data_IF_378604037394
#
_entry.id   IF_378604037394
#
_cell.length_a   1.000
_cell.length_b   1.000
_cell.length_c   1.000
_cell.angle_alpha   90.00
_cell.angle_beta   90.00
_cell.angle_gamma   90.00
#
_symmetry.space_group_name_H-M   'P 1'
#
loop_
_entity.id
_entity.type
_entity.pdbx_description
1 polymer ?
#
# COMPACT_ATOMS: atom_id res chain seq x y z
N UNK A 1 -38.86 0.40 -15.00
CA UNK A 1 -38.03 -0.55 -14.08
C UNK A 1 -36.83 -1.06 -15.05
N UNK A 2 -37.02 -1.79 -15.33
CA UNK A 2 -35.93 -3.39 -15.90
C UNK A 2 -35.21 -2.70 -17.12
N UNK A 3 -36.08 -1.66 -17.72
CA UNK A 3 -35.16 -0.95 -19.00
C UNK A 3 -34.24 0.33 -18.02
N UNK A 4 -34.42 0.73 -16.80
CA UNK A 4 -33.59 1.50 -16.34
C UNK A 4 -32.60 0.88 -15.62
N UNK A 5 -32.32 0.41 -15.17
CA UNK A 5 -31.71 -0.72 -14.32
C UNK A 5 -30.85 -1.13 -15.21
N UNK A 6 -30.89 -1.43 -16.55
CA UNK A 6 -30.18 -1.57 -17.86
C UNK A 6 -29.18 -0.28 -18.20
N UNK A 7 -29.85 0.45 -18.40
CA UNK A 7 -29.27 1.40 -18.76
C UNK A 7 -27.99 1.81 -17.50
N UNK A 8 -28.36 1.84 -16.49
CA UNK A 8 -27.33 2.36 -14.95
C UNK A 8 -26.71 1.17 -15.09
N UNK A 9 -26.83 0.16 -15.47
CA UNK A 9 -25.37 -1.40 -15.22
C UNK A 9 -24.73 -0.94 -16.74
N UNK A 10 -25.32 -0.73 -17.77
CA UNK A 10 -24.28 -0.40 -18.69
C UNK A 10 -23.59 1.14 -18.67
N UNK A 11 -23.59 1.98 -18.06
CA UNK A 11 -23.02 3.05 -17.73
C UNK A 11 -22.43 2.58 -16.65
N UNK A 12 -22.66 1.58 -15.80
CA UNK A 12 -21.40 1.29 -14.77
C UNK A 12 -20.12 0.47 -15.95
N UNK A 13 -20.69 -0.47 -16.27
CA UNK A 13 -20.02 -1.22 -17.16
C UNK A 13 -19.01 -0.43 -17.85
N UNK A 14 -19.26 0.75 -18.81
CA UNK A 14 -18.76 1.39 -19.78
C UNK A 14 -17.64 2.30 -18.87
N UNK A 15 -18.13 2.66 -17.80
CA UNK A 15 -16.78 3.22 -16.47
C UNK A 15 -15.82 2.97 -15.96
N UNK A 16 -16.15 1.27 -15.99
CA UNK A 16 -14.87 0.70 -15.83
C UNK A 16 -14.06 0.39 -16.79
N UNK A 17 -14.46 0.91 -17.84
CA UNK A 17 -13.42 0.29 -19.36
C UNK A 17 -12.67 1.61 -19.63
N UNK A 18 -11.82 2.11 -18.60
CA UNK A 18 -11.14 2.96 -18.70
C UNK A 18 -9.76 2.70 -19.59
N UNK A 19 -9.33 3.47 -20.62
CA UNK A 19 -7.88 2.97 -21.35
C UNK A 19 -6.74 3.20 -20.03
N UNK A 20 -6.05 1.43 -20.05
CA UNK A 20 -4.76 1.41 -19.31
C UNK A 20 -3.98 2.70 -20.39
N UNK A 21 -3.74 3.60 -19.83
CA UNK A 21 -2.73 4.32 -20.13
C UNK A 21 -1.07 3.65 -19.51
N UNK A 22 -0.24 3.71 -20.18
CA UNK A 22 1.28 2.89 -20.09
C UNK A 22 1.68 3.61 -18.84
N UNK A 23 1.34 3.19 -17.91
CA UNK A 23 2.07 3.33 -16.45
C UNK A 23 2.29 4.51 -16.11
N UNK A 24 1.28 5.57 -15.37
CA UNK A 24 2.25 6.31 -14.48
C UNK A 24 2.52 5.63 -13.27
N UNK A 25 4.22 6.25 -12.95
CA UNK A 25 4.42 5.34 -12.05
C UNK A 25 3.35 5.40 -10.80
N UNK A 26 3.22 4.92 -9.52
CA UNK A 26 2.31 4.69 -8.53
C UNK A 26 0.63 4.39 -8.97
N UNK A 27 0.71 4.34 -10.65
CA UNK A 27 -0.65 3.81 -10.28
C UNK A 27 -1.33 2.53 -10.99
N UNK A 28 -2.17 2.14 -10.01
CA UNK A 28 -2.79 1.13 -10.18
C UNK A 28 -4.46 1.27 -10.02
N UNK A 29 -4.77 0.63 -11.24
CA UNK A 29 -6.20 0.97 -11.67
C UNK A 29 -6.80 1.98 -11.26
N UNK A 30 -7.31 2.49 -10.66
CA UNK A 30 -8.36 4.08 -10.25
C UNK A 30 -7.51 4.58 -8.95
N UNK A 31 -6.09 3.78 -8.25
CA UNK A 31 -5.46 4.27 -7.09
C UNK A 31 -4.24 5.15 -8.28
N UNK A 32 -3.90 5.89 -7.19
CA UNK A 32 -1.87 6.80 -7.85
C UNK A 32 -1.38 6.67 -6.07
N UNK A 33 -0.28 5.96 -5.59
CA UNK A 33 0.24 5.89 -4.60
C UNK A 33 1.47 7.19 -4.93
N UNK A 34 1.31 7.83 -4.31
CA UNK A 34 2.21 8.90 -4.20
C UNK A 34 3.30 8.75 -3.18
N UNK A 35 3.04 8.16 -2.05
CA UNK A 35 4.32 8.17 -0.83
C UNK A 35 4.07 7.07 -0.25
N UNK A 36 4.78 6.34 0.78
CA UNK A 36 4.88 5.57 1.04
C UNK A 36 5.76 6.01 2.49
N UNK A 37 5.22 5.90 3.88
CA UNK A 37 6.28 5.55 5.37
C UNK A 37 6.07 4.67 5.39
N UNK A 38 7.20 3.82 6.14
CA UNK A 38 6.97 2.76 6.35
C UNK A 38 7.80 2.83 7.77
N UNK A 39 7.07 2.14 9.37
CA UNK A 39 7.99 2.63 10.19
C UNK A 39 7.80 0.85 11.07
N UNK A 40 8.90 0.46 11.10
CA UNK A 40 9.14 -1.08 11.81
C UNK A 40 8.71 -0.39 13.28
N UNK A 41 7.65 -1.30 13.67
CA UNK A 41 7.26 -1.06 14.50
C UNK A 41 7.23 -2.46 15.84
N UNK A 42 7.83 -3.38 15.75
CA UNK A 42 8.46 -4.30 16.26
C UNK A 42 9.22 -5.20 15.18
N UNK A 43 10.20 -6.40 15.84
CA UNK A 43 10.90 -8.08 14.92
C UNK A 43 9.99 -8.05 13.74
N UNK A 44 8.46 -8.40 13.86
CA UNK A 44 8.03 -8.65 13.06
C UNK A 44 7.04 -8.15 12.92
N UNK A 45 6.83 -6.79 12.51
CA UNK A 45 5.72 -5.87 12.47
C UNK A 45 6.24 -4.64 11.84
N UNK A 46 5.19 -3.51 11.36
CA UNK A 46 5.86 -2.88 10.11
C UNK A 46 3.98 -1.82 9.87
N UNK A 47 4.30 -0.42 10.63
CA UNK A 47 3.17 0.46 9.33
C UNK A 47 3.69 0.81 8.86
N UNK A 48 2.74 1.10 7.83
CA UNK A 48 2.53 1.74 6.46
C UNK A 48 1.82 2.84 6.56
N UNK A 49 1.94 4.18 6.32
CA UNK A 49 1.42 4.87 5.76
C UNK A 49 1.48 5.99 4.35
N UNK A 50 0.53 5.63 3.83
CA UNK A 50 0.41 5.01 2.48
C UNK A 50 -0.16 6.38 2.11
N UNK A 51 0.05 7.61 0.75
CA UNK A 51 -0.71 8.71 0.79
C UNK A 51 -0.86 8.52 -0.95
N UNK A 52 -2.43 8.39 -1.23
CA UNK A 52 -2.25 8.51 -2.69
C UNK A 52 -3.65 9.13 -2.96
N UNK A 53 -3.75 9.04 -4.39
CA UNK A 53 -4.96 9.99 -5.09
C UNK A 53 -5.76 8.40 -5.40
N UNK A 54 -7.38 8.70 -5.52
CA UNK A 54 -8.63 8.06 -6.16
C UNK A 54 -8.82 8.83 -7.01
N UNK A 55 -9.05 8.40 -8.63
CA UNK A 55 -9.66 9.06 -9.55
C UNK A 55 -11.10 9.89 -9.47
N UNK A 56 -10.95 11.43 -10.10
CA UNK A 56 -12.25 11.72 -9.45
C UNK A 56 -13.58 11.47 -9.90
N UNK A 57 -13.51 10.62 -11.37
CA UNK A 57 -14.44 9.48 -11.62
C UNK A 57 -14.84 8.37 -10.94
N UNK A 58 -14.01 7.84 -9.90
CA UNK A 58 -14.70 6.63 -9.16
C UNK A 58 -14.60 6.62 -8.01
N UNK A 59 -14.61 8.30 -7.31
CA UNK A 59 -14.67 8.42 -6.19
C UNK A 59 -16.04 8.49 -5.42
N UNK A 60 -16.84 8.90 -6.24
CA UNK A 60 -18.38 8.67 -6.01
C UNK A 60 -18.95 7.32 -5.21
N UNK A 61 -18.13 5.96 -6.58
CA UNK A 61 -18.75 4.66 -6.43
C UNK A 61 -17.91 4.37 -4.89
N UNK A 62 -16.57 4.93 -5.06
CA UNK A 62 -16.36 4.64 -3.42
C UNK A 62 -17.10 4.85 -2.52
N UNK A 63 -17.37 6.05 -2.37
CA UNK A 63 -18.38 6.47 -1.55
C UNK A 63 -19.05 5.95 -1.19
N UNK A 64 -20.15 5.63 -2.25
CA UNK A 64 -21.52 4.84 -2.42
C UNK A 64 -21.46 3.28 -1.73
N UNK A 65 -20.09 2.33 -2.51
CA UNK A 65 -19.86 0.83 -2.24
C UNK A 65 -19.18 0.90 -1.27
N UNK A 66 -18.37 1.45 -0.11
CA UNK A 66 -17.84 1.73 0.63
C UNK A 66 -16.43 1.12 0.16
N UNK A 67 -15.58 1.27 1.57
CA UNK A 67 -14.21 1.59 1.09
C UNK A 67 -13.44 0.01 0.73
N UNK A 68 -14.44 -1.14 0.74
CA UNK A 68 -13.74 -2.56 0.81
C UNK A 68 -12.56 -2.81 -0.52
N UNK A 69 -13.17 -2.03 -1.59
CA UNK A 69 -12.40 -2.31 -2.76
C UNK A 69 -11.27 -1.65 -2.86
N UNK A 70 -11.35 -0.54 -2.00
CA UNK A 70 -10.11 0.62 -1.73
C UNK A 70 -8.97 -0.05 -0.92
N UNK A 71 -9.67 -0.94 0.18
CA UNK A 71 -8.69 -1.95 0.86
C UNK A 71 -7.82 -3.36 0.11
N UNK A 72 -8.67 -3.92 -0.45
CA UNK A 72 -8.51 -5.08 -1.64
C UNK A 72 -7.00 -4.24 -2.89
N UNK A 73 -7.35 -3.28 -2.92
CA UNK A 73 -6.76 -2.70 -4.09
C UNK A 73 -5.11 -2.31 -3.43
N UNK A 74 -5.57 -1.71 -2.43
CA UNK A 74 -4.12 -1.51 -1.20
C UNK A 74 -3.49 -2.82 -1.01
N UNK A 75 -4.18 -3.58 -0.61
CA UNK A 75 -3.65 -4.92 -0.21
C UNK A 75 -2.96 -5.26 -1.43
N UNK A 76 -3.18 -5.90 -2.67
CA UNK A 76 -2.59 -6.17 -3.91
C UNK A 76 -1.71 -5.79 -4.85
N UNK A 77 -1.08 -4.02 -4.12
CA UNK A 77 0.19 -3.19 -4.43
C UNK A 77 0.63 -3.77 -3.96
N UNK A 78 0.67 -3.57 -2.58
CA UNK A 78 1.66 -4.19 -1.39
C UNK A 78 1.87 -5.62 -0.87
N UNK A 79 0.98 -6.67 -1.29
CA UNK A 79 1.39 -7.80 -1.59
C UNK A 79 2.05 -9.10 -0.30
N UNK A 80 1.26 -7.95 0.84
CA UNK A 80 1.52 -9.18 2.32
C UNK A 80 0.74 -10.04 2.66
N UNK A 81 0.90 -11.12 3.21
CA UNK A 81 0.09 -12.06 3.34
C UNK A 81 -1.16 -11.74 4.50
N UNK A 82 -1.33 -10.29 5.55
CA UNK A 82 -1.84 -10.31 6.74
C UNK A 82 -1.65 -8.68 6.45
N UNK A 83 -3.10 -8.08 6.71
CA UNK A 83 -3.06 -6.43 6.79
C UNK A 83 -3.95 -6.28 8.00
N UNK A 84 -3.47 -5.32 9.00
CA UNK A 84 -4.57 -5.04 9.88
C UNK A 84 -5.25 -3.29 9.23
N UNK A 85 -5.60 -2.70 8.69
CA UNK A 85 -5.95 -1.51 8.40
C UNK A 85 -6.64 -0.76 10.03
N UNK A 86 -6.09 0.38 10.00
CA UNK A 86 -6.19 1.21 11.08
C UNK A 86 -7.29 1.99 10.52
N UNK A 87 -6.80 2.95 9.34
CA UNK A 87 -7.82 4.07 8.31
C UNK A 87 -7.44 3.54 7.24
N UNK A 88 -8.43 4.27 6.31
CA UNK A 88 -8.54 3.99 4.80
C UNK A 88 -9.35 5.19 4.46
N UNK A 89 -8.79 6.59 3.70
CA UNK A 89 -9.22 7.49 3.52
C UNK A 89 -9.62 7.46 1.70
N UNK A 90 -9.75 8.54 1.00
CA UNK A 90 -9.95 8.78 -0.48
C UNK A 90 -8.47 9.13 -0.54
N UNK A 91 -7.77 9.67 0.16
CA UNK A 91 -5.97 10.67 -0.12
C UNK A 91 -5.15 9.49 0.81
N UNK A 92 -5.66 9.22 1.80
CA UNK A 92 -4.62 8.33 2.67
C UNK A 92 -5.27 6.60 3.10
N UNK A 93 -4.27 6.13 3.54
CA UNK A 93 -4.20 4.87 4.58
C UNK A 93 -3.18 4.62 5.21
N UNK A 94 -3.52 4.02 6.65
CA UNK A 94 -2.99 3.38 7.73
C UNK A 94 -3.46 2.16 7.94
N UNK A 95 -1.83 1.45 7.77
CA UNK A 95 -2.18 -0.27 8.38
C UNK A 95 -0.97 -0.97 8.73
N UNK A 96 -1.02 -1.72 9.21
CA UNK A 96 0.04 -2.92 9.95
C UNK A 96 0.11 -4.00 8.76
N UNK A 97 1.16 -4.82 8.95
CA UNK A 97 1.46 -5.95 7.86
C UNK A 97 2.15 -6.81 9.08
N UNK A 98 2.54 -7.86 8.94
CA UNK A 98 3.42 -8.79 9.23
C UNK A 98 4.34 -8.91 8.85
N UNK A 99 5.35 -8.95 8.93
CA UNK A 99 7.46 -9.05 8.47
C UNK A 99 7.97 -9.86 8.58
N UNK A 100 8.26 -10.71 8.01
CA UNK A 100 9.32 -12.01 8.41
C UNK A 100 10.59 -11.60 8.29
N UNK A 101 10.90 -10.53 9.37
CA UNK A 101 12.51 -10.46 9.62
C UNK A 101 13.20 -11.60 10.13
N UNK A 102 14.91 -11.23 9.37
CA UNK A 102 15.69 -12.10 9.86
C UNK A 102 16.77 -11.73 10.76
N UNK A 103 16.64 -12.34 12.25
CA UNK A 103 18.02 -12.06 12.88
C UNK A 103 19.36 -12.80 12.25
N UNK A 104 19.95 -11.56 12.18
CA UNK A 104 21.31 -11.74 12.26
C UNK A 104 22.23 -12.91 13.12
N UNK A 105 21.63 -12.50 14.17
CA UNK A 105 22.39 -13.13 16.08
C UNK A 105 23.69 -12.31 16.07
N UNK A 106 23.28 -11.05 15.86
CA UNK A 106 24.37 -10.28 16.61
C UNK A 106 23.68 -8.65 17.13
N UNK A 107 22.42 -8.98 16.56
CA UNK A 107 21.51 -7.93 17.08
C UNK A 107 20.73 -7.07 16.08
N UNK A 108 21.51 -7.22 14.79
CA UNK A 108 21.10 -7.08 13.85
C UNK A 108 19.97 -7.53 13.30
N UNK A 109 19.01 -7.08 12.48
CA UNK A 109 17.40 -7.61 11.89
C UNK A 109 17.39 -6.96 10.51
N UNK A 110 17.05 -8.16 9.51
CA UNK A 110 16.72 -7.40 8.49
C UNK A 110 15.05 -7.57 8.04
N UNK A 111 15.02 -6.14 7.54
CA UNK A 111 13.34 -6.05 6.89
C UNK A 111 13.57 -7.01 5.62
N UNK A 112 12.48 -7.48 5.14
CA UNK A 112 12.78 -8.04 4.06
C UNK A 112 12.54 -7.78 3.11
N UNK A 113 13.30 -8.47 1.90
CA UNK A 113 12.67 -7.72 0.68
C UNK A 113 10.93 -7.95 0.11
N UNK A 114 11.26 -6.90 -0.82
CA UNK A 114 9.20 -6.89 -0.99
C UNK A 114 9.17 -6.62 -2.57
N UNK A 115 8.48 -7.40 -3.39
CA UNK A 115 7.81 -6.87 -4.78
C UNK A 115 6.14 -6.22 -4.71
N UNK A 116 6.76 -5.29 -4.87
CA UNK A 116 5.52 -4.29 -5.35
C UNK A 116 4.83 -5.16 -6.65
N UNK A 117 3.09 -4.56 -7.00
CA UNK A 117 2.77 -4.91 -8.10
C UNK A 117 2.87 -3.70 -9.14
N UNK A 118 3.28 -2.22 -8.50
CA UNK A 118 3.43 -1.50 -9.00
C UNK A 118 5.00 -0.71 -8.86
N UNK A 119 5.36 0.30 -9.73
CA UNK A 119 6.83 1.10 -9.68
C UNK A 119 5.95 2.45 -8.20
N UNK A 120 6.25 1.80 -7.12
CA UNK A 120 6.07 2.97 -5.59
C UNK A 120 7.15 4.26 -6.04
N UNK A 121 6.47 5.82 -6.32
CA UNK A 121 7.55 6.60 -6.99
C UNK A 121 8.27 7.08 -5.84
N UNK A 122 7.87 7.13 -3.85
CA UNK A 122 8.90 7.23 -2.89
C UNK A 122 8.28 6.68 -1.28
N UNK A 123 9.23 5.54 -1.20
CA UNK A 123 9.01 4.96 0.12
C UNK A 123 10.16 5.40 0.76
N UNK A 124 9.93 5.75 2.04
CA UNK A 124 10.88 6.51 3.34
C UNK A 124 10.44 5.01 3.82
N UNK A 125 11.98 4.64 4.42
CA UNK A 125 11.38 3.53 5.90
C UNK A 125 12.36 4.42 7.07
N UNK A 126 11.52 4.20 8.41
CA UNK A 126 11.78 4.20 9.45
C UNK A 126 12.24 3.11 10.37
N UNK A 127 13.82 2.77 10.57
CA UNK A 127 14.12 1.77 11.74
C UNK A 127 14.61 1.79 12.80
N UNK A 128 13.79 2.25 13.84
CA UNK A 128 14.56 3.10 15.41
C UNK A 128 15.34 4.66 14.90
N UNK A 129 16.31 4.73 14.92
CA UNK A 129 17.13 6.13 14.31
C UNK A 129 17.57 5.91 13.11
N UNK A 130 17.46 5.35 12.37
CA UNK A 130 17.42 5.37 11.02
C UNK A 130 16.66 5.47 9.93
N UNK A 131 16.86 6.46 9.09
CA UNK A 131 16.10 6.45 8.14
C UNK A 131 16.25 6.55 6.97
N UNK A 132 16.05 5.63 5.65
CA UNK A 132 16.00 5.92 4.32
C UNK A 132 14.89 6.41 3.41
N UNK A 133 15.57 6.48 2.28
CA UNK A 133 14.27 7.21 0.72
C UNK A 133 15.05 6.59 -0.09
N UNK A 134 13.90 5.75 -0.92
CA UNK A 134 14.19 5.16 -2.10
C UNK A 134 13.27 5.62 -2.83
N UNK A 135 13.58 6.56 -4.15
CA UNK A 135 13.07 6.84 -5.38
C UNK A 135 12.54 5.09 -5.98
N UNK A 136 11.58 5.39 -6.27
CA UNK A 136 10.73 4.44 -7.72
C UNK A 136 11.36 3.05 -7.69
N UNK A 137 10.89 2.35 -6.47
CA UNK A 137 10.92 1.31 -6.48
C UNK A 137 9.45 0.27 -6.33
N UNK A 138 10.04 -0.75 -7.27
CA UNK A 138 9.16 -1.73 -7.46
C UNK A 138 9.83 -3.00 -6.45
N UNK A 139 10.64 -3.46 -6.45
CA UNK A 139 11.59 -4.80 -6.21
C UNK A 139 12.08 -3.90 -4.95
N UNK A 140 11.51 -3.96 -3.82
CA UNK A 140 12.61 -3.32 -2.34
C UNK A 140 13.61 -4.19 -1.97
N UNK A 141 14.40 -3.72 -2.10
CA UNK A 141 15.78 -4.94 -1.80
C UNK A 141 16.02 -4.89 -0.04
N UNK A 142 14.74 -4.54 1.00
CA UNK A 142 15.09 -4.41 2.25
C UNK A 142 15.71 -3.90 2.87
N UNK A 143 15.99 -3.68 4.20
CA UNK A 143 17.20 -2.90 4.56
C UNK A 143 17.44 -3.48 6.24
N UNK A 144 18.85 -3.96 6.62
CA UNK A 144 19.39 -4.18 8.09
C UNK A 144 18.76 -2.85 8.85
N UNK A 145 18.54 -3.30 10.38
CA UNK A 145 18.29 -2.18 11.00
C UNK A 145 18.80 -3.17 12.57
N UNK A 146 19.09 -1.87 13.54
CA UNK A 146 19.77 -2.74 14.81
C UNK A 146 18.13 -2.52 15.69
N UNK A 147 18.30 -3.49 16.40
CA UNK A 147 17.10 -3.68 17.92
C UNK A 147 17.77 -3.96 18.88
N UNK A 148 17.21 -2.76 19.68
CA UNK A 148 18.32 -2.91 21.34
C UNK A 148 17.54 -4.12 22.07
N UNK A 149 18.47 -5.09 22.24
CA UNK A 149 18.27 -6.08 23.24
C UNK A 149 17.30 -6.08 24.07
N UNK A 150 17.37 -4.90 24.60
CA UNK A 150 16.08 -4.06 25.88
C UNK A 150 15.03 -4.47 25.49
N UNK A 151 14.45 -4.15 24.31
CA UNK A 151 13.41 -4.10 23.33
C UNK A 151 12.83 -5.48 22.82
N UNK A 152 13.69 -6.56 22.94
CA UNK A 152 13.33 -8.26 23.14
C UNK A 152 12.79 -8.68 23.56
N UNK A 153 11.43 -7.84 24.12
CA UNK A 153 10.84 -8.42 25.84
C UNK A 153 9.51 -8.86 25.60
#
# INVERSE_FOLDING_TARGET
MRKVSFLVLLMLVISLSAPAMAGEPGRYSYVTIESVNITVLDFNKAGFEVDYSVDENVQFLVLLLGKGDLKDKLSEIFGYDDYTFDNVDMDHASFKVNIRSYNNGDGTYWFPEQKFKIEIPNITIQAQDNYKIFPQVKDFPGIGYYVNPQDEK
#
